data_IF_439801834356
#
_entry.id   IF_439801834356
#
_cell.length_a   1.000
_cell.length_b   1.000
_cell.length_c   1.000
_cell.angle_alpha   90.00
_cell.angle_beta   90.00
_cell.angle_gamma   90.00
#
_symmetry.space_group_name_H-M   'P 1'
#
loop_
_entity.id
_entity.type
_entity.pdbx_description
1 polymer ?
#
# COMPACT_ATOMS: atom_id res chain seq x y z
N UNK A 1 -9.84 21.86 -2.39
CA UNK A 1 -8.70 20.91 -2.68
C UNK A 1 -9.19 20.67 -1.04
N UNK A 2 -9.91 18.82 -0.46
CA UNK A 2 -9.72 18.52 0.78
C UNK A 2 -8.73 17.75 1.10
N UNK A 3 -8.19 17.80 2.46
CA UNK A 3 -7.17 17.81 3.24
C UNK A 3 -6.59 15.94 2.89
N UNK A 4 -8.31 15.27 2.79
CA UNK A 4 -8.17 13.69 2.23
C UNK A 4 -7.40 13.96 0.81
N UNK A 5 -8.28 14.07 -0.13
CA UNK A 5 -7.08 14.28 -1.77
C UNK A 5 -5.62 14.73 -1.87
N UNK A 6 -5.81 15.78 -1.21
CA UNK A 6 -4.07 16.70 -1.30
C UNK A 6 -3.07 15.27 -0.45
N UNK A 7 -3.35 14.64 0.65
CA UNK A 7 -2.45 14.06 1.29
C UNK A 7 -2.67 12.28 0.90
N UNK A 8 -3.44 12.26 -0.29
CA UNK A 8 -3.18 10.76 -1.27
C UNK A 8 -2.81 11.32 -2.10
N UNK A 9 -2.89 12.39 -2.82
CA UNK A 9 -1.72 12.76 -4.10
C UNK A 9 -0.30 13.03 -3.42
N UNK A 10 0.44 13.45 -1.88
CA UNK A 10 0.85 13.68 -1.62
C UNK A 10 1.69 12.34 -0.45
N UNK A 11 1.01 10.87 -1.15
CA UNK A 11 1.31 9.98 0.09
C UNK A 11 2.82 9.26 -0.12
N UNK A 12 3.39 9.98 -1.28
CA UNK A 12 5.00 9.17 -1.06
C UNK A 12 5.85 10.22 -0.38
N UNK A 13 5.46 11.39 -0.37
CA UNK A 13 6.60 12.20 0.66
C UNK A 13 5.49 12.81 2.06
N UNK A 14 4.73 12.25 2.31
CA UNK A 14 4.18 12.02 3.71
C UNK A 14 4.75 10.52 4.12
N UNK A 15 4.75 9.73 3.60
CA UNK A 15 5.36 8.24 3.76
C UNK A 15 7.19 8.76 4.30
N UNK A 16 7.40 9.28 3.31
CA UNK A 16 8.92 9.42 3.20
C UNK A 16 9.18 10.60 4.77
N UNK A 17 8.55 11.30 5.00
CA UNK A 17 8.79 12.17 6.22
C UNK A 17 8.43 11.93 7.79
N UNK A 18 6.89 10.88 7.97
CA UNK A 18 6.64 10.39 8.76
C UNK A 18 7.90 9.63 9.51
N UNK A 19 7.11 9.72 10.81
CA UNK A 19 7.94 8.66 11.67
C UNK A 19 7.41 7.21 11.40
N UNK A 20 8.32 6.24 11.33
CA UNK A 20 8.24 4.46 11.25
C UNK A 20 6.94 4.11 12.14
N UNK A 21 6.12 4.61 13.29
CA UNK A 21 4.83 4.25 13.97
C UNK A 21 4.13 4.77 12.82
N UNK A 22 3.56 6.11 12.44
CA UNK A 22 3.01 6.30 11.44
C UNK A 22 2.59 5.81 10.19
N UNK A 23 4.00 5.38 9.56
CA UNK A 23 4.36 4.24 8.31
C UNK A 23 3.83 3.08 8.56
N UNK A 24 3.89 2.52 9.55
CA UNK A 24 3.85 0.99 9.81
C UNK A 24 2.01 1.75 10.12
N UNK A 25 1.46 2.08 10.84
CA UNK A 25 -0.03 2.16 11.00
C UNK A 25 -1.25 1.99 9.47
N UNK A 26 -0.10 3.48 8.03
CA UNK A 26 -0.29 3.17 7.45
C UNK A 26 -0.84 2.14 6.83
N UNK A 27 0.45 1.54 6.64
CA UNK A 27 0.80 0.00 5.96
C UNK A 27 -0.46 -1.34 6.35
N UNK A 28 -0.63 -1.10 7.83
CA UNK A 28 -1.76 -1.78 8.61
C UNK A 28 -3.04 -1.75 8.20
N UNK A 29 -3.04 0.00 7.96
CA UNK A 29 -4.82 0.01 7.34
C UNK A 29 -4.71 -0.54 5.56
N UNK A 30 -3.87 -0.32 4.96
CA UNK A 30 -3.45 -0.71 3.43
C UNK A 30 -3.88 -2.23 3.07
N UNK A 31 -3.20 -2.94 4.27
CA UNK A 31 -3.43 -4.32 4.07
C UNK A 31 -4.90 -4.59 4.12
N UNK A 32 -5.38 -4.05 5.56
CA UNK A 32 -6.59 -4.33 6.22
C UNK A 32 -8.16 -3.86 5.00
N UNK A 33 -7.54 -2.41 4.48
CA UNK A 33 -8.43 -2.02 3.28
C UNK A 33 -8.58 -2.82 2.00
N UNK A 34 -7.56 -3.73 1.38
CA UNK A 34 -7.19 -4.42 0.94
C UNK A 34 -8.08 -5.75 0.66
N UNK A 35 -7.82 -6.40 1.89
CA UNK A 35 -8.34 -7.63 2.83
C UNK A 35 -10.04 -7.62 2.47
N UNK A 36 -10.66 -6.47 3.40
CA UNK A 36 -11.85 -5.68 3.17
C UNK A 36 -12.50 -6.08 1.82
N UNK A 37 -11.56 -5.00 0.57
CA UNK A 37 -12.08 -4.96 -0.69
C UNK A 37 -12.19 -6.19 -1.44
N UNK A 38 -11.29 -7.34 -1.29
CA UNK A 38 -11.41 -8.40 -1.42
C UNK A 38 -12.77 -9.20 -1.73
N UNK A 39 -12.99 -8.91 0.43
CA UNK A 39 -14.08 -9.01 0.87
C UNK A 39 -15.68 -9.09 0.45
N UNK A 40 -15.66 -7.56 -0.59
CA UNK A 40 -16.77 -6.93 -1.06
C UNK A 40 -17.10 -8.12 -2.54
N UNK A 41 -16.03 -8.96 -3.05
CA UNK A 41 -16.55 -9.25 -3.97
C UNK A 41 -15.11 -10.16 -4.59
N UNK A 42 -15.79 -11.69 -4.31
CA UNK A 42 -14.00 -12.53 -4.28
C UNK A 42 -13.68 -12.77 -5.65
N UNK A 43 -14.59 -12.28 -6.78
CA UNK A 43 -13.87 -12.67 -7.92
C UNK A 43 -12.65 -11.16 -8.47
N UNK A 44 -12.44 -10.42 -7.27
CA UNK A 44 -11.35 -9.72 -7.57
C UNK A 44 -11.84 -8.73 -8.15
N UNK A 45 -12.95 -7.99 -8.92
CA UNK A 45 -12.82 -7.23 -9.51
C UNK A 45 -13.53 -5.63 -8.91
N UNK A 46 -13.97 -5.55 -8.08
CA UNK A 46 -14.04 -4.75 -6.78
C UNK A 46 -13.00 -4.35 -5.61
N UNK A 47 -11.95 -5.37 -5.80
CA UNK A 47 -10.57 -4.71 -5.33
C UNK A 47 -9.57 -4.14 -6.57
N UNK A 48 -9.41 -5.15 -7.80
CA UNK A 48 -8.73 -4.35 -8.38
C UNK A 48 -8.88 -2.98 -8.96
N UNK A 49 -10.40 -2.79 -9.26
CA UNK A 49 -10.87 -1.18 -9.14
C UNK A 49 -10.41 -0.30 -8.36
N UNK A 50 -10.49 -0.60 -7.08
CA UNK A 50 -9.49 0.20 -6.15
C UNK A 50 -8.24 0.62 -6.20
N UNK A 51 -7.27 -0.53 -6.79
CA UNK A 51 -5.91 -0.38 -7.00
C UNK A 51 -5.92 -0.20 -8.24
N UNK A 52 -6.40 0.11 -9.63
CA UNK A 52 -6.39 0.51 -10.74
C UNK A 52 -7.60 1.00 -11.54
N UNK A 53 -7.95 2.21 -10.85
CA UNK A 53 -9.39 3.05 -11.57
C UNK A 53 -9.09 3.17 -12.51
N UNK A 54 -8.32 4.07 -13.36
CA UNK A 54 -7.55 3.97 -14.59
C UNK A 54 -7.89 3.21 -15.91
N UNK A 55 -8.01 1.77 -15.02
CA UNK A 55 -7.70 0.60 -16.59
C UNK A 55 -9.49 0.26 -16.36
N UNK A 56 -10.30 -0.10 -15.18
CA UNK A 56 -11.89 -0.72 -15.17
C UNK A 56 -12.47 0.68 -14.78
N UNK A 57 -12.05 1.96 -14.57
CA UNK A 57 -12.85 2.87 -13.80
C UNK A 57 -12.94 2.43 -12.29
N UNK A 58 -13.34 3.71 -11.50
CA UNK A 58 -13.42 3.31 -9.95
C UNK A 58 -14.79 2.19 -9.14
N UNK A 59 -14.57 1.86 -8.21
CA UNK A 59 -15.68 0.72 -7.52
C UNK A 59 -16.83 1.63 -7.61
N UNK A 60 -17.73 0.82 -7.74
CA UNK A 60 -19.68 1.51 -7.17
C UNK A 60 -19.17 1.96 -5.30
N UNK A 61 -19.25 2.55 -5.15
CA UNK A 61 -19.21 3.23 -3.38
C UNK A 61 -20.76 2.90 -3.55
N UNK A 62 -21.75 2.68 -3.83
CA UNK A 62 -22.91 2.54 -3.36
C UNK A 62 -23.88 1.08 -2.73
N UNK A 63 -22.72 0.20 -3.40
CA UNK A 63 -22.71 -1.35 -3.51
C UNK A 63 -21.76 -1.91 -2.69
N UNK A 64 -20.97 -0.99 -2.57
CA UNK A 64 -20.02 -1.29 -1.03
C UNK A 64 -20.71 -2.07 0.61
N UNK A 65 -20.28 -3.02 1.19
CA UNK A 65 -20.88 -2.88 2.21
C UNK A 65 -20.90 -2.13 3.18
N UNK A 66 -21.75 -1.76 4.75
CA UNK A 66 -21.72 -0.96 5.27
C UNK A 66 -20.59 -1.09 6.31
N UNK A 67 -19.50 -1.78 6.27
CA UNK A 67 -18.34 -2.61 7.29
C UNK A 67 -17.31 -1.80 6.08
N UNK A 68 -17.33 -1.85 4.85
CA UNK A 68 -16.16 -1.29 4.21
C UNK A 68 -16.05 0.31 4.21
N UNK A 69 -17.31 0.67 4.01
CA UNK A 69 -17.48 2.18 3.99
C UNK A 69 -17.59 2.82 5.90
N UNK A 70 -17.62 2.01 6.91
CA UNK A 70 -17.52 2.34 8.19
C UNK A 70 -16.39 2.31 8.35
N UNK A 71 -15.18 1.58 7.79
CA UNK A 71 -13.99 1.16 7.81
C UNK A 71 -13.16 2.73 7.08
N UNK A 72 -13.42 2.89 5.81
CA UNK A 72 -12.95 3.82 5.12
C UNK A 72 -13.06 5.45 5.74
N UNK A 73 -14.05 5.47 6.17
CA UNK A 73 -14.95 6.72 6.92
C UNK A 73 -14.07 7.32 8.67
N UNK A 74 -13.83 5.97 9.26
CA UNK A 74 -13.48 6.02 10.95
C UNK A 74 -11.89 5.66 10.92
N UNK A 75 -11.17 5.39 9.91
CA UNK A 75 -9.64 5.25 9.79
C UNK A 75 -9.09 6.52 9.97
N UNK A 76 -7.91 6.87 10.80
CA UNK A 76 -7.23 7.78 11.22
C UNK A 76 -5.92 7.75 10.69
N UNK A 77 -5.39 6.75 10.17
CA UNK A 77 -4.02 6.28 9.27
C UNK A 77 -3.05 7.38 8.84
N UNK A 78 -4.64 8.06 7.67
CA UNK A 78 -3.86 8.81 6.73
C UNK A 78 -3.57 10.12 8.07
N UNK A 79 -4.31 10.84 8.57
CA UNK A 79 -4.28 11.73 9.27
C UNK A 79 -2.89 11.48 10.80
N UNK A 80 -3.04 10.28 11.50
CA UNK A 80 -1.62 10.14 11.67
C UNK A 80 -0.15 10.56 10.66
N UNK A 81 -0.60 9.53 9.29
CA UNK A 81 0.73 10.16 9.37
C UNK A 81 0.83 11.20 8.82
N UNK A 82 -0.18 11.91 8.08
CA UNK A 82 0.07 14.23 7.65
C UNK A 82 0.73 15.01 9.22
N UNK A 83 0.37 13.81 10.08
CA UNK A 83 0.70 14.75 11.67
C UNK A 83 2.09 14.50 12.04
N UNK A 84 2.58 12.99 11.79
CA UNK A 84 3.85 12.51 12.15
C UNK A 84 4.60 13.58 10.82
N UNK A 85 4.57 13.62 9.78
CA UNK A 85 5.31 14.19 8.55
C UNK A 85 5.22 16.03 9.15
N UNK A 86 4.00 16.16 9.36
CA UNK A 86 4.85 17.45 10.10
C UNK A 86 5.00 17.90 11.19
N UNK A 87 5.51 16.90 12.09
CA UNK A 87 6.80 17.04 13.58
C UNK A 87 7.86 17.78 12.80
N UNK A 88 8.37 17.07 11.68
CA UNK A 88 9.30 17.81 11.20
C UNK A 88 10.90 16.84 11.44
N UNK A 89 10.77 15.49 12.54
CA UNK A 89 11.34 15.02 13.07
C UNK A 89 12.13 13.96 11.83
N UNK A 90 13.89 14.76 12.26
CA UNK A 90 14.41 13.71 11.16
C UNK A 90 14.14 12.26 11.08
N UNK A 91 14.18 11.94 9.76
CA UNK A 91 13.88 10.56 9.81
C UNK A 91 15.11 9.84 8.94
N UNK A 92 15.49 8.80 10.06
CA UNK A 92 16.83 8.07 9.11
C UNK A 92 16.62 7.35 7.75
N UNK A 93 17.25 6.88 6.71
CA UNK A 93 16.61 6.05 5.39
C UNK A 93 17.85 5.51 5.48
N UNK A 94 17.26 3.90 5.02
CA UNK A 94 18.36 3.31 4.12
C UNK A 94 18.94 3.48 3.55
N UNK A 95 20.23 3.17 2.64
CA UNK A 95 20.85 3.74 1.33
C UNK A 95 19.65 2.77 0.46
N UNK A 96 20.68 3.35 -1.01
CA UNK A 96 19.42 2.85 -1.96
C UNK A 96 19.75 1.05 -1.98
N UNK A 97 21.18 0.83 -2.18
CA UNK A 97 21.87 -0.75 -1.80
C UNK A 97 21.03 -1.35 -0.89
N UNK A 98 21.29 -0.85 0.36
CA UNK A 98 20.18 -1.47 1.81
C UNK A 98 18.48 -1.92 1.73
N UNK A 99 18.27 -1.43 1.36
CA UNK A 99 16.98 -0.91 0.81
C UNK A 99 16.45 -2.05 -0.21
N UNK A 100 17.12 -2.31 -0.71
CA UNK A 100 16.57 -2.62 -2.47
C UNK A 100 17.07 -4.52 -2.05
N UNK A 101 18.22 -4.58 -1.52
CA UNK A 101 18.78 -5.55 -0.58
C UNK A 101 17.66 -6.45 0.48
N UNK A 102 17.20 -5.44 0.71
CA UNK A 102 16.49 -6.02 2.23
C UNK A 102 14.84 -6.18 1.60
N UNK A 103 14.58 -5.51 0.67
CA UNK A 103 12.57 -5.93 -0.23
C UNK A 103 13.06 -7.17 -0.67
N UNK A 104 14.44 -7.21 -1.58
CA UNK A 104 14.36 -8.63 -2.36
C UNK A 104 14.49 -9.61 -1.27
N UNK A 105 14.79 -9.73 -0.47
CA UNK A 105 14.99 -10.62 0.90
C UNK A 105 13.23 -10.77 1.51
N UNK A 106 12.69 -9.69 1.68
CA UNK A 106 11.38 -9.95 2.44
C UNK A 106 10.23 -10.22 1.41
N UNK A 107 10.38 -10.04 0.17
CA UNK A 107 8.87 -10.40 -1.00
C UNK A 107 9.80 -11.54 -1.46
N UNK A 108 10.83 -12.34 -1.23
CA UNK A 108 10.98 -13.66 -2.05
C UNK A 108 10.07 -14.94 -2.02
N UNK A 109 9.34 -14.75 -1.03
CA UNK A 109 8.45 -15.68 -0.92
C UNK A 109 7.11 -15.96 -1.43
N UNK A 110 6.45 -14.38 -1.72
CA UNK A 110 5.42 -13.83 -2.77
C UNK A 110 6.36 -14.07 -4.64
N UNK A 111 7.68 -13.77 -4.84
CA UNK A 111 8.23 -13.86 -5.85
C UNK A 111 7.81 -15.48 -6.22
N UNK A 112 8.42 -16.23 -5.24
CA UNK A 112 8.63 -17.62 -5.47
C UNK A 112 7.18 -17.99 -6.33
N UNK A 113 6.13 -17.87 -5.33
CA UNK A 113 4.71 -18.10 -5.28
C UNK A 113 4.14 -17.51 -6.62
N UNK A 114 4.49 -16.23 -7.04
CA UNK A 114 3.46 -15.94 -8.45
C UNK A 114 4.55 -15.82 -9.61
N UNK A 115 5.57 -15.69 -9.65
CA UNK A 115 6.79 -15.26 -10.56
C UNK A 115 6.69 -13.89 -11.09
N UNK A 116 6.78 -14.06 -12.38
CA UNK A 116 7.20 -12.64 -13.32
C UNK A 116 5.78 -11.73 -12.77
N UNK A 117 4.31 -12.11 -12.79
CA UNK A 117 3.42 -11.11 -12.55
C UNK A 117 3.87 -10.78 -10.94
N UNK A 118 4.19 -11.34 -10.19
CA UNK A 118 4.57 -10.37 -8.94
C UNK A 118 5.23 -9.09 -8.86
N UNK A 119 5.96 -8.92 -10.08
CA UNK A 119 6.93 -7.58 -10.46
C UNK A 119 6.63 -7.32 -11.46
N UNK A 120 5.42 -7.33 -11.94
CA UNK A 120 4.94 -6.35 -12.92
C UNK A 120 3.97 -5.10 -12.37
N UNK A 121 4.03 -4.12 -12.92
CA UNK A 121 3.32 -2.73 -12.37
C UNK A 121 2.41 -2.37 -13.89
N UNK A 122 2.46 -2.86 -14.59
CA UNK A 122 1.89 -2.96 -16.08
C UNK A 122 -0.25 -3.23 -15.52
N UNK A 123 -0.91 -2.13 -15.32
CA UNK A 123 -2.55 -2.38 -15.21
C UNK A 123 -2.73 -3.51 -16.17
N UNK A 124 -2.54 -3.50 -17.12
CA UNK A 124 -3.56 -3.83 -17.83
C UNK A 124 -3.32 -5.54 -18.54
N UNK A 125 -1.74 -5.76 -18.11
CA UNK A 125 -1.51 -7.30 -17.39
C UNK A 125 -2.23 -7.52 -16.30
N UNK A 126 -2.10 -6.95 -15.51
CA UNK A 126 -2.15 -7.25 -14.40
C UNK A 126 -4.40 -7.39 -14.26
N UNK A 127 -4.95 -6.85 -15.26
CA UNK A 127 -6.03 -6.73 -15.42
C UNK A 127 -6.75 -8.27 -15.96
N UNK A 128 -6.02 -8.97 -16.36
CA UNK A 128 -5.92 -10.51 -17.07
C UNK A 128 -6.47 -11.88 -15.81
N UNK A 129 -5.92 -11.42 -14.77
CA UNK A 129 -6.51 -11.93 -13.78
C UNK A 129 -6.32 -10.66 -12.02
N UNK A 130 -7.67 -10.34 -11.83
CA UNK A 130 -7.77 -9.35 -11.17
C UNK A 130 -7.95 -9.85 -9.81
N UNK A 131 -8.20 -11.18 -9.74
CA UNK A 131 -8.14 -12.01 -7.96
C UNK A 131 -6.24 -12.02 -7.85
N UNK A 132 -5.67 -12.62 -8.67
CA UNK A 132 -4.58 -12.61 -8.25
C UNK A 132 -4.01 -11.43 -7.57
N UNK A 133 -3.68 -10.14 -8.98
CA UNK A 133 -3.94 -8.73 -8.70
C UNK A 133 -3.56 -8.24 -7.44
N UNK A 134 -5.12 -8.47 -6.68
CA UNK A 134 -5.24 -8.36 -5.40
C UNK A 134 -4.88 -9.12 -4.13
N UNK A 135 -4.77 -10.54 -4.78
CA UNK A 135 -4.08 -11.16 -3.74
C UNK A 135 -2.43 -10.80 -3.67
N UNK A 136 -1.83 -10.85 -4.84
CA UNK A 136 -0.01 -10.05 -4.89
C UNK A 136 -0.29 -8.79 -4.00
N UNK A 137 -0.98 -8.24 -4.13
CA UNK A 137 -1.10 -6.63 -3.15
C UNK A 137 -0.81 -6.82 -2.21
N UNK A 138 -1.67 -7.90 -1.47
CA UNK A 138 -2.05 -8.21 -0.25
C UNK A 138 -0.64 -8.81 0.47
N UNK A 139 -0.38 -9.75 -0.07
CA UNK A 139 0.62 -10.46 0.15
C UNK A 139 2.02 -9.13 0.60
N UNK A 140 2.30 -8.88 -1.01
CA UNK A 140 2.91 -7.68 -0.85
C UNK A 140 3.17 -7.10 0.24
N UNK A 141 1.64 -6.80 1.08
CA UNK A 141 1.73 -5.78 2.13
C UNK A 141 1.81 -6.26 3.39
N UNK A 142 1.53 -7.58 3.40
CA UNK A 142 1.63 -8.73 4.79
C UNK A 142 3.08 -9.03 4.81
N UNK A 143 4.18 -9.25 3.81
CA UNK A 143 5.56 -9.18 3.73
C UNK A 143 6.18 -8.14 4.84
N UNK A 144 6.12 -7.36 3.73
CA UNK A 144 6.50 -6.13 4.20
C UNK A 144 6.24 -5.28 5.69
N UNK A 145 4.90 -6.09 6.22
CA UNK A 145 4.47 -5.76 7.63
C UNK A 145 4.96 -6.93 8.21
N UNK A 146 5.80 -7.68 7.91
CA UNK A 146 6.45 -8.96 8.71
C UNK A 146 7.97 -8.62 9.34
N UNK A 147 8.51 -7.63 8.89
CA UNK A 147 9.73 -7.58 8.99
C UNK A 147 9.99 -6.69 10.29
N UNK A 148 10.76 -6.55 10.81
CA UNK A 148 11.23 -6.03 12.43
C UNK A 148 10.58 -4.11 12.35
N UNK A 149 10.00 -3.75 13.17
CA UNK A 149 9.55 -2.44 12.92
C UNK A 149 10.50 -1.41 12.32
N UNK A 150 11.48 -0.90 12.63
CA UNK A 150 12.15 -0.08 11.52
C UNK A 150 12.29 -0.68 10.03
N UNK A 151 12.87 -1.72 9.62
CA UNK A 151 12.72 -2.33 8.30
C UNK A 151 11.24 -2.53 7.53
N UNK A 152 10.31 -2.70 8.28
CA UNK A 152 9.03 -2.45 7.96
C UNK A 152 8.59 -1.29 7.21
N UNK A 153 8.97 -0.19 8.63
CA UNK A 153 8.54 1.29 8.42
C UNK A 153 9.28 1.63 6.33
N UNK A 154 10.78 0.97 6.84
CA UNK A 154 11.74 1.52 5.21
C UNK A 154 10.99 1.02 4.51
N UNK A 155 10.35 -0.47 4.72
CA UNK A 155 10.17 -1.46 3.01
C UNK A 155 8.54 -0.80 2.52
N UNK A 156 7.61 -0.59 3.51
CA UNK A 156 6.74 0.44 3.24
C UNK A 156 6.79 1.70 2.42
N UNK A 157 7.89 2.39 3.13
CA UNK A 157 8.06 3.58 2.02
C UNK A 157 8.63 3.33 1.11
N UNK A 158 9.67 2.36 0.27
CA UNK A 158 10.16 1.56 -0.38
C UNK A 158 9.25 1.88 -1.26
N UNK A 159 7.67 0.48 -1.09
CA UNK A 159 6.85 -0.20 -2.21
C UNK A 159 5.73 0.88 -2.36
N UNK A 160 6.04 2.35 -1.86
CA UNK A 160 5.63 3.50 -2.34
C UNK A 160 6.44 4.50 -3.39
N UNK A 161 7.47 4.22 -3.12
CA UNK A 161 8.83 5.30 -4.06
C UNK A 161 8.28 5.18 -5.35
N UNK A 162 8.27 6.06 -6.30
CA UNK A 162 8.68 6.21 -7.50
C UNK A 162 10.08 5.95 -7.59
N UNK A 163 10.95 6.60 -7.01
CA UNK A 163 12.21 6.89 -6.77
C UNK A 163 13.01 6.97 -5.69
N UNK A 164 13.89 6.05 -5.16
CA UNK A 164 14.73 6.28 -3.44
C UNK A 164 15.13 7.30 -3.95
N UNK A 165 15.56 8.84 -2.89
CA UNK A 165 16.40 9.50 -2.70
C UNK A 165 17.67 8.78 -2.68
N UNK A 166 18.42 9.30 -3.34
CA UNK A 166 20.24 9.07 -2.92
C UNK A 166 20.33 9.97 -1.67
#
# INVERSE_FOLDING_TARGET
MRLQQWATENIKKLLYLAGDDAVINYGKMRLEFLQKALAQDTSGDFCFRVLHPEVSGPPDMKKASAGYRDFIIGNRALLDLVNSAGEGAPVAHYSADEIQSLFSAQIQGSVDKYGDSFLTDDPYVLAEDKLQTCQMEIDLMADVLRAPPRESAELIRYVFADEWPE
#
